data_IF_609367821270
#
_entry.id   IF_609367821270
#
_cell.length_a   1.000
_cell.length_b   1.000
_cell.length_c   1.000
_cell.angle_alpha   90.00
_cell.angle_beta   90.00
_cell.angle_gamma   90.00
#
_symmetry.space_group_name_H-M   'P 1'
#
loop_
_entity.id
_entity.type
_entity.pdbx_description
1 polymer ?
#
# COMPACT_ATOMS: atom_id res chain seq x y z
N UNK A 1 -18.96 3.46 19.40
CA UNK A 1 -19.06 3.35 17.92
C UNK A 1 -20.27 4.80 17.78
N UNK A 2 -20.13 5.52 17.10
CA UNK A 2 -20.84 6.68 15.96
C UNK A 2 -22.17 5.47 15.23
N UNK A 3 -22.64 5.22 15.45
CA UNK A 3 -23.92 4.39 15.32
C UNK A 3 -24.35 4.50 13.53
N UNK A 4 -24.94 5.80 13.68
CA UNK A 4 -25.81 6.20 12.88
C UNK A 4 -24.89 6.93 11.73
N UNK A 5 -23.38 7.11 11.83
CA UNK A 5 -22.47 7.35 10.78
C UNK A 5 -22.07 5.91 10.08
N UNK A 6 -21.69 4.81 10.72
CA UNK A 6 -21.40 3.74 10.72
C UNK A 6 -22.77 3.29 9.61
N UNK A 7 -23.83 3.32 9.88
CA UNK A 7 -25.25 3.11 9.13
C UNK A 7 -25.18 3.84 7.96
N UNK A 8 -24.90 4.91 7.92
CA UNK A 8 -25.06 5.78 6.51
C UNK A 8 -23.84 5.26 5.60
N UNK A 9 -22.54 5.39 5.92
CA UNK A 9 -20.80 5.21 5.36
C UNK A 9 -21.40 3.96 4.85
N UNK A 10 -21.82 2.36 5.60
CA UNK A 10 -22.06 1.48 4.87
C UNK A 10 -23.21 1.21 4.16
N UNK A 11 -24.23 1.73 3.67
CA UNK A 11 -25.24 1.57 3.01
C UNK A 11 -24.80 2.79 2.16
N UNK A 12 -24.10 3.52 1.87
CA UNK A 12 -23.29 4.40 0.51
C UNK A 12 -22.63 3.58 -0.34
N UNK A 13 -22.02 3.28 0.56
CA UNK A 13 -20.72 1.97 0.13
C UNK A 13 -21.68 1.29 -0.96
N UNK A 14 -22.31 0.51 -0.43
CA UNK A 14 -23.53 -0.48 -0.86
C UNK A 14 -24.13 0.08 -2.18
N UNK A 15 -24.59 1.04 -2.03
CA UNK A 15 -25.54 1.77 -3.12
C UNK A 15 -24.83 2.55 -4.09
N UNK A 16 -23.29 2.97 -3.68
CA UNK A 16 -22.49 3.13 -4.99
C UNK A 16 -22.06 1.69 -5.55
N UNK A 17 -22.17 0.63 -5.11
CA UNK A 17 -21.73 -0.71 -5.91
C UNK A 17 -22.65 -0.99 -6.43
N UNK A 18 -24.26 -0.84 -6.56
CA UNK A 18 -25.08 -1.23 -6.95
C UNK A 18 -25.16 -0.35 -8.22
N UNK A 19 -25.15 0.87 -7.87
CA UNK A 19 -25.67 1.95 -9.29
C UNK A 19 -24.40 1.57 -10.09
N UNK A 20 -23.02 1.79 -9.74
CA UNK A 20 -21.74 1.84 -10.78
C UNK A 20 -21.77 0.05 -11.34
N UNK A 21 -21.70 -0.57 -10.77
CA UNK A 21 -22.12 -2.13 -11.60
C UNK A 21 -23.46 -2.18 -12.54
N UNK A 22 -23.85 -1.59 -12.47
CA UNK A 22 -25.03 -0.85 -13.88
C UNK A 22 -26.49 -1.97 -13.59
N UNK A 23 -26.42 -1.52 -11.95
CA UNK A 23 -28.21 -2.03 -11.45
C UNK A 23 -28.95 -0.81 -11.94
N UNK A 24 -30.41 -1.47 -11.67
CA UNK A 24 -31.54 0.28 -11.50
C UNK A 24 -31.25 0.65 -9.90
N UNK A 25 -31.01 1.64 -9.84
CA UNK A 25 -31.44 2.22 -8.06
C UNK A 25 -32.74 2.08 -7.41
N UNK A 26 -34.13 1.76 -8.56
CA UNK A 26 -35.31 1.44 -8.16
C UNK A 26 -35.39 0.49 -7.42
N UNK A 27 -34.30 -0.74 -7.72
CA UNK A 27 -34.44 -2.15 -7.32
C UNK A 27 -33.76 -2.25 -6.24
N UNK A 28 -32.64 -1.38 -5.72
CA UNK A 28 -31.98 -1.76 -4.31
C UNK A 28 -32.58 -1.65 -3.61
N UNK A 29 -33.94 -1.06 -2.72
CA UNK A 29 -34.78 -1.02 -1.53
C UNK A 29 -34.90 -2.28 -1.25
N UNK A 30 -35.78 -3.18 -2.84
CA UNK A 30 -36.19 -4.30 -2.96
C UNK A 30 -35.02 -5.76 -2.20
N UNK A 31 -34.05 -5.45 -2.92
CA UNK A 31 -32.78 -6.60 -3.03
C UNK A 31 -32.17 -6.12 -1.53
N UNK A 32 -31.48 -4.90 -1.70
CA UNK A 32 -30.14 -4.57 -0.27
C UNK A 32 -31.17 -4.66 1.15
N UNK A 33 -31.73 -5.78 2.04
CA UNK A 33 -32.29 -5.78 2.94
C UNK A 33 -31.54 -5.74 3.70
N UNK A 34 -32.41 -5.04 5.25
CA UNK A 34 -31.23 -5.14 6.49
C UNK A 34 -30.94 -6.49 6.61
N UNK A 35 -29.54 -6.36 7.71
CA UNK A 35 -29.10 -7.71 8.22
C UNK A 35 -30.11 -7.93 8.64
N UNK A 36 -30.61 -7.56 10.58
CA UNK A 36 -31.60 -8.07 10.69
C UNK A 36 -32.95 -8.54 10.24
N UNK A 37 -33.28 -8.41 9.04
CA UNK A 37 -34.74 -8.30 8.21
C UNK A 37 -33.80 -9.84 7.35
N UNK A 38 -33.09 -9.49 6.76
CA UNK A 38 -32.47 -11.34 6.50
C UNK A 38 -32.70 -12.49 7.24
N UNK A 39 -31.75 -11.95 8.24
CA UNK A 39 -31.19 -13.03 9.40
C UNK A 39 -31.70 -13.13 10.67
N UNK A 40 -32.26 -12.03 11.23
CA UNK A 40 -32.90 -11.95 12.53
C UNK A 40 -33.67 -13.21 13.04
N UNK A 41 -34.14 -13.58 12.27
CA UNK A 41 -35.32 -15.05 13.05
C UNK A 41 -34.31 -16.35 12.82
N UNK A 42 -33.22 -16.50 12.39
CA UNK A 42 -32.85 -17.87 12.07
C UNK A 42 -32.13 -18.03 13.46
N UNK A 43 -31.26 -17.04 14.29
CA UNK A 43 -30.65 -17.13 15.29
C UNK A 43 -30.72 -16.08 16.22
N UNK A 44 -32.01 -16.48 17.29
CA UNK A 44 -32.55 -15.34 18.32
C UNK A 44 -31.46 -15.40 19.08
N UNK A 45 -30.36 -16.49 19.68
CA UNK A 45 -30.05 -16.53 21.13
C UNK A 45 -27.97 -15.55 20.18
N UNK A 46 -27.89 -15.17 18.95
CA UNK A 46 -26.78 -14.47 19.06
C UNK A 46 -27.41 -13.16 19.06
N UNK A 47 -28.12 -12.90 19.11
CA UNK A 47 -28.92 -11.31 19.61
C UNK A 47 -28.32 -10.69 20.86
N UNK A 48 -28.75 -12.25 21.59
CA UNK A 48 -28.45 -11.64 23.39
C UNK A 48 -26.75 -11.45 23.63
N UNK A 49 -25.61 -12.13 23.08
CA UNK A 49 -24.78 -12.00 23.16
C UNK A 49 -23.89 -10.43 22.32
N UNK A 50 -24.60 -10.08 21.66
CA UNK A 50 -24.59 -8.57 20.71
C UNK A 50 -24.39 -7.23 21.67
N UNK A 51 -23.62 -6.14 21.95
CA UNK A 51 -23.81 -5.14 22.30
C UNK A 51 -24.83 -4.29 22.29
N UNK A 52 -25.20 -3.19 22.35
CA UNK A 52 -26.44 -2.33 21.81
C UNK A 52 -26.09 -1.70 20.58
N UNK A 53 -24.90 -1.13 21.07
CA UNK A 53 -24.73 -0.21 19.49
C UNK A 53 -24.72 -1.56 17.99
N UNK A 54 -24.26 -2.45 18.00
CA UNK A 54 -23.93 -3.32 17.21
C UNK A 54 -25.53 -3.65 16.48
N UNK A 55 -26.27 -4.11 17.75
CA UNK A 55 -27.53 -4.61 17.25
C UNK A 55 -28.44 -3.27 16.65
N UNK A 56 -28.20 -2.01 17.03
CA UNK A 56 -28.72 -0.91 16.56
C UNK A 56 -28.31 -0.34 14.92
N UNK A 57 -27.04 -1.19 14.44
CA UNK A 57 -26.04 -0.91 13.25
C UNK A 57 -27.03 -2.02 12.42
N UNK A 58 -26.83 -3.33 13.12
CA UNK A 58 -27.33 -4.28 12.14
C UNK A 58 -28.94 -4.00 11.91
N UNK A 59 -29.64 -3.84 12.27
CA UNK A 59 -31.06 -3.16 12.17
C UNK A 59 -31.36 -2.30 10.99
N UNK A 60 -29.81 -1.52 10.35
CA UNK A 60 -30.24 -0.95 9.11
C UNK A 60 -29.33 -0.93 8.53
N UNK A 61 -28.22 -1.51 8.68
CA UNK A 61 -26.88 -1.87 7.58
C UNK A 61 -27.73 -3.02 6.37
N UNK A 62 -27.26 -2.57 5.39
CA UNK A 62 -28.02 -3.78 4.13
C UNK A 62 -27.09 -4.61 3.69
N UNK A 63 -27.65 -5.81 3.15
CA UNK A 63 -26.69 -6.60 2.88
C UNK A 63 -27.53 -6.97 1.28
N UNK A 64 -26.31 -7.77 0.57
CA UNK A 64 -26.69 -8.13 -0.63
C UNK A 64 -26.12 -9.39 -0.68
N UNK A 65 -27.10 -10.44 -0.23
CA UNK A 65 -25.99 -11.89 -0.26
C UNK A 65 -26.61 -12.76 -1.87
N UNK A 66 -27.87 -12.74 -2.04
CA UNK A 66 -27.92 -13.16 -3.33
C UNK A 66 -28.29 -12.85 -4.48
N UNK A 67 -27.56 -11.87 -5.76
CA UNK A 67 -28.39 -11.42 -6.91
C UNK A 67 -29.16 -12.32 -7.56
N UNK A 68 -30.30 -12.19 -7.34
CA UNK A 68 -31.69 -12.95 -8.55
C UNK A 68 -31.40 -13.09 -9.69
N UNK A 69 -29.87 -12.67 -10.52
CA UNK A 69 -29.83 -12.69 -11.79
C UNK A 69 -28.34 -13.58 -12.56
N UNK A 70 -27.47 -13.51 -11.14
CA UNK A 70 -26.05 -13.90 -11.26
C UNK A 70 -25.55 -15.23 -10.30
N UNK A 71 -25.01 -16.01 -10.83
CA UNK A 71 -24.34 -17.27 -10.04
C UNK A 71 -23.10 -16.60 -9.10
N UNK A 72 -23.05 -15.42 -9.14
CA UNK A 72 -21.76 -15.15 -7.77
C UNK A 72 -22.28 -13.70 -7.12
N UNK A 73 -21.72 -14.29 -5.67
CA UNK A 73 -21.93 -13.15 -4.64
C UNK A 73 -21.83 -11.90 -5.20
N UNK A 74 -22.47 -10.68 -4.38
CA UNK A 74 -22.14 -9.70 -4.51
C UNK A 74 -21.64 -8.60 -3.08
N UNK A 75 -19.83 -8.55 -3.49
CA UNK A 75 -19.20 -8.30 -2.51
C UNK A 75 -19.55 -6.60 -2.16
N UNK A 76 -19.19 -6.71 -0.30
CA UNK A 76 -19.69 -5.09 0.17
C UNK A 76 -18.61 -4.33 -0.56
N UNK A 77 -17.80 -4.68 -0.50
CA UNK A 77 -16.22 -3.99 -0.75
C UNK A 77 -14.85 -4.71 -1.36
N UNK A 78 -14.44 -4.50 -2.23
CA UNK A 78 -13.13 -4.89 -2.56
C UNK A 78 -12.20 -5.95 -1.45
N UNK A 79 -11.85 -5.80 -0.52
CA UNK A 79 -11.61 -6.85 0.66
C UNK A 79 -12.47 -7.40 1.06
N UNK A 80 -13.35 -6.95 1.02
CA UNK A 80 -14.29 -8.02 1.95
C UNK A 80 -15.66 -8.30 1.43
N UNK A 81 -16.14 -9.70 1.78
CA UNK A 81 -17.52 -10.10 1.02
C UNK A 81 -18.73 -9.45 2.03
N UNK A 82 -19.57 -9.73 2.17
CA UNK A 82 -20.77 -9.01 3.30
C UNK A 82 -20.52 -8.71 4.20
N UNK A 83 -21.07 -8.64 5.03
CA UNK A 83 -21.52 -8.55 6.67
C UNK A 83 -21.32 -9.93 7.05
N UNK A 84 -20.65 -10.29 8.44
CA UNK A 84 -20.89 -12.33 8.23
C UNK A 84 -22.09 -12.35 8.58
N UNK A 85 -22.85 -14.21 8.47
CA UNK A 85 -23.87 -14.64 8.40
C UNK A 85 -23.61 -15.18 10.17
N UNK A 86 -25.06 -15.11 10.75
CA UNK A 86 -25.20 -15.61 12.51
C UNK A 86 -23.91 -16.38 12.81
N UNK A 87 -24.01 -17.58 12.06
CA UNK A 87 -23.13 -18.70 12.06
C UNK A 87 -21.34 -18.84 11.94
N UNK A 88 -21.03 -16.86 11.56
CA UNK A 88 -19.69 -16.45 11.51
C UNK A 88 -19.30 -15.39 12.50
N UNK A 89 -19.69 -15.02 12.93
CA UNK A 89 -19.57 -13.98 13.92
C UNK A 89 -18.79 -13.87 14.46
N UNK A 90 -19.03 -15.73 15.98
CA UNK A 90 -18.25 -15.85 16.86
C UNK A 90 -17.04 -17.02 15.82
N UNK A 91 -16.70 -16.86 14.82
CA UNK A 91 -15.78 -17.82 14.01
C UNK A 91 -14.45 -17.55 14.45
N UNK A 92 -14.31 -16.08 14.92
CA UNK A 92 -12.91 -15.86 15.09
C UNK A 92 -12.81 -16.55 16.70
N UNK A 93 -13.41 -16.72 17.18
CA UNK A 93 -13.11 -17.50 18.72
C UNK A 93 -12.30 -18.68 18.81
N UNK A 94 -12.71 -19.88 17.66
CA UNK A 94 -12.42 -21.29 17.45
C UNK A 94 -11.45 -21.00 16.69
N UNK A 95 -11.13 -20.15 15.75
CA UNK A 95 -9.63 -19.97 15.23
C UNK A 95 -8.46 -19.01 15.86
N UNK A 96 -9.00 -18.88 17.02
CA UNK A 96 -7.82 -17.96 18.11
C UNK A 96 -7.47 -19.32 18.88
N UNK A 97 -8.59 -20.18 19.23
CA UNK A 97 -8.11 -21.57 20.20
C UNK A 97 -7.04 -22.38 19.72
N UNK A 98 -7.82 -22.60 17.46
CA UNK A 98 -6.52 -23.31 16.86
C UNK A 98 -4.82 -22.87 16.40
N UNK A 99 -4.93 -21.34 16.45
CA UNK A 99 -4.16 -20.57 15.77
C UNK A 99 -3.26 -20.24 17.38
N UNK A 100 -3.14 -20.61 18.35
CA UNK A 100 -2.54 -20.27 19.56
C UNK A 100 -2.45 -21.40 20.20
N UNK A 101 -0.91 -22.27 20.66
CA UNK A 101 -0.46 -23.52 21.60
C UNK A 101 -1.03 -23.20 22.72
N UNK A 102 -1.80 -23.98 23.46
CA UNK A 102 -2.39 -23.74 24.64
C UNK A 102 -1.18 -24.18 25.57
N UNK A 103 -0.52 -25.09 25.08
CA UNK A 103 1.17 -24.88 26.35
C UNK A 103 2.02 -24.21 25.86
N UNK A 104 1.73 -23.19 25.15
CA UNK A 104 2.84 -21.87 25.06
C UNK A 104 2.13 -20.41 26.28
N UNK A 105 3.35 -20.97 27.09
CA UNK A 105 2.81 -20.07 28.71
C UNK A 105 3.50 -18.17 28.45
N UNK A 106 4.02 -17.94 26.95
CA UNK A 106 4.24 -16.56 26.37
C UNK A 106 3.15 -16.10 25.68
N UNK A 107 1.99 -16.99 25.68
CA UNK A 107 0.53 -16.38 24.97
C UNK A 107 -0.07 -15.47 26.32
N UNK A 108 -0.29 -14.44 26.07
CA UNK A 108 -1.56 -13.94 27.33
C UNK A 108 -2.52 -14.09 27.68
N UNK A 109 -3.28 -15.08 26.95
CA UNK A 109 -4.07 -14.81 26.61
C UNK A 109 -5.39 -15.71 27.04
N UNK A 110 -5.08 -16.88 27.90
CA UNK A 110 -5.72 -17.71 28.81
C UNK A 110 -6.32 -16.56 30.14
N UNK A 111 -5.94 -15.47 29.94
CA UNK A 111 -6.36 -14.55 31.03
C UNK A 111 -6.64 -13.31 30.71
N UNK A 112 -6.86 -12.84 29.64
CA UNK A 112 -7.52 -12.17 29.20
C UNK A 112 -8.64 -11.88 28.25
N UNK A 113 -9.07 -13.61 27.44
CA UNK A 113 -9.66 -13.66 26.38
C UNK A 113 -11.06 -14.13 27.18
N UNK A 114 -12.01 -13.03 26.68
CA UNK A 114 -13.78 -12.54 27.20
C UNK A 114 -14.69 -13.56 26.23
N UNK A 115 -15.14 -14.80 26.82
CA UNK A 115 -15.63 -15.40 25.47
C UNK A 115 -16.99 -14.40 24.92
N UNK A 116 -16.60 -14.40 23.24
CA UNK A 116 -18.00 -13.71 22.97
C UNK A 116 -17.62 -12.27 21.90
N UNK A 117 -16.45 -11.76 22.83
CA UNK A 117 -15.68 -10.28 22.84
C UNK A 117 -15.01 -9.84 21.50
N UNK A 118 -14.88 -10.64 20.71
CA UNK A 118 -14.72 -10.73 19.32
C UNK A 118 -15.45 -10.87 18.26
N UNK A 119 -15.70 -9.86 17.35
CA UNK A 119 -17.06 -10.31 16.37
C UNK A 119 -16.03 -10.17 14.73
N UNK A 120 -15.85 -11.24 14.03
CA UNK A 120 -16.14 -11.05 13.04
C UNK A 120 -17.03 -10.49 12.51
N UNK A 121 -16.71 -8.93 12.12
CA UNK A 121 -18.10 -8.71 11.36
C UNK A 121 -18.15 -8.44 9.81
N UNK A 122 -16.65 -8.71 9.39
CA UNK A 122 -17.32 -8.76 7.36
C UNK A 122 -16.22 -9.68 7.08
N UNK A 123 -16.50 -10.65 6.33
CA UNK A 123 -16.00 -11.90 6.07
C UNK A 123 -14.76 -11.58 5.02
N UNK A 124 -13.36 -11.42 4.96
CA UNK A 124 -12.94 -11.25 3.97
C UNK A 124 -13.12 -11.85 2.62
N UNK A 125 -12.88 -11.05 1.38
CA UNK A 125 -12.81 -12.00 -0.13
C UNK A 125 -12.04 -12.62 0.04
N UNK A 126 -12.21 -13.94 -0.67
CA UNK A 126 -10.85 -14.99 -0.97
C UNK A 126 -9.94 -14.48 -1.39
N UNK A 127 -9.01 -13.82 -0.60
CA UNK A 127 -7.63 -13.72 -1.19
C UNK A 127 -6.49 -14.15 -0.78
N UNK A 128 -6.64 -15.36 0.34
CA UNK A 128 -5.57 -16.01 0.58
C UNK A 128 -6.14 -17.60 1.06
N UNK A 129 -5.68 -18.83 1.88
CA UNK A 129 -6.27 -20.01 1.84
C UNK A 129 -6.63 -20.18 3.61
N UNK A 130 -6.96 -18.83 4.15
CA UNK A 130 -6.89 -19.26 5.57
C UNK A 130 -7.57 -17.78 5.93
N UNK A 131 -8.25 -17.00 4.93
CA UNK A 131 -8.99 -15.92 5.54
C UNK A 131 -9.73 -15.72 6.57
N UNK A 132 -9.60 -14.51 7.54
CA UNK A 132 -10.40 -13.88 8.53
C UNK A 132 -11.57 -13.16 8.20
N UNK A 133 -10.99 -11.52 8.32
CA UNK A 133 -11.76 -10.59 7.67
C UNK A 133 -11.66 -9.45 8.82
N UNK A 134 -12.69 -8.56 8.73
CA UNK A 134 -12.58 -7.46 9.62
C UNK A 134 -13.36 -7.65 11.19
N UNK A 135 -12.28 -7.77 11.97
CA UNK A 135 -12.47 -8.01 13.37
C UNK A 135 -13.18 -6.68 14.34
N UNK A 136 -14.19 -6.93 15.14
CA UNK A 136 -14.72 -5.54 16.09
C UNK A 136 -14.37 -6.10 17.83
N UNK A 137 -14.10 -5.59 18.15
CA UNK A 137 -13.71 -5.68 19.60
C UNK A 137 -15.43 -4.75 20.31
N UNK A 138 -15.94 -6.31 20.54
CA UNK A 138 -17.06 -5.46 21.32
C UNK A 138 -17.27 -4.59 22.89
N UNK A 139 -15.76 -4.44 23.60
CA UNK A 139 -15.70 -3.92 24.50
C UNK A 139 -14.95 -2.46 24.47
N UNK A 140 -14.14 -2.39 23.29
CA UNK A 140 -13.54 -1.14 23.28
C UNK A 140 -14.12 -0.45 21.63
N UNK A 141 -14.86 -1.13 21.15
CA UNK A 141 -15.82 -0.78 20.24
C UNK A 141 -15.04 -0.45 18.94
N UNK A 142 -13.40 -0.91 18.76
CA UNK A 142 -13.00 -0.86 17.47
C UNK A 142 -12.97 -1.95 16.69
N UNK A 143 -12.30 -1.99 15.42
CA UNK A 143 -12.02 -2.67 14.50
C UNK A 143 -10.82 -2.72 13.76
N UNK A 144 -10.04 -3.70 13.11
CA UNK A 144 -8.96 -4.15 12.54
C UNK A 144 -9.59 -4.85 11.17
N UNK A 145 -8.87 -5.01 10.04
CA UNK A 145 -8.67 -5.63 9.46
C UNK A 145 -7.29 -7.11 9.28
N UNK A 146 -8.04 -8.48 9.85
CA UNK A 146 -6.94 -9.39 10.15
C UNK A 146 -7.29 -10.30 8.53
N UNK A 147 -6.47 -10.02 8.29
CA UNK A 147 -6.23 -10.72 6.51
C UNK A 147 -6.40 -12.71 6.38
N UNK A 148 -5.24 -12.96 7.12
CA UNK A 148 -5.19 -14.60 7.25
C UNK A 148 -4.97 -14.90 8.50
N UNK A 149 -5.34 -16.16 8.71
CA UNK A 149 -4.95 -16.89 9.98
C UNK A 149 -3.56 -16.52 10.65
N UNK A 150 -2.54 -16.84 9.75
CA UNK A 150 -1.14 -16.36 10.27
C UNK A 150 -0.86 -14.83 10.75
N UNK A 151 -2.00 -14.28 10.86
CA UNK A 151 -2.13 -12.65 11.57
C UNK A 151 -2.89 -12.37 12.84
N UNK A 152 -3.24 -13.50 13.30
CA UNK A 152 -4.57 -13.46 14.46
C UNK A 152 -3.44 -13.44 15.82
N UNK A 153 -2.16 -14.04 15.99
CA UNK A 153 -1.13 -13.45 16.84
C UNK A 153 -0.51 -11.90 16.80
N UNK A 154 -0.34 -11.08 15.66
CA UNK A 154 -0.25 -9.58 15.48
C UNK A 154 -1.67 -9.08 15.77
N UNK A 155 -1.94 -9.15 15.36
CA UNK A 155 -3.70 -8.22 15.38
C UNK A 155 -4.00 -7.98 17.06
N UNK A 156 -3.73 -9.73 18.06
CA UNK A 156 -4.07 -9.89 18.85
C UNK A 156 -3.10 -8.90 20.20
N UNK A 157 -2.14 -9.34 19.93
CA UNK A 157 -1.02 -8.47 20.51
C UNK A 157 -1.16 -7.23 21.24
N UNK A 158 -2.25 -6.56 20.86
CA UNK A 158 -2.00 -4.91 20.83
C UNK A 158 -0.92 -4.26 20.00
N UNK A 159 -0.23 -4.57 19.54
CA UNK A 159 1.37 -4.25 18.26
C UNK A 159 0.43 -3.50 17.29
N UNK A 160 -0.29 -3.92 17.15
CA UNK A 160 -1.41 -3.19 15.85
C UNK A 160 -2.56 -2.18 16.46
N UNK A 161 -2.29 -0.77 16.02
CA UNK A 161 -3.39 0.02 16.68
C UNK A 161 -5.03 0.06 15.28
N UNK A 162 -6.13 -0.16 16.41
CA UNK A 162 -7.47 -0.54 15.99
C UNK A 162 -7.79 0.76 15.89
N UNK A 163 -8.59 1.10 14.93
CA UNK A 163 -10.06 2.04 15.16
C UNK A 163 -11.02 1.93 15.16
N UNK A 164 -11.86 2.98 15.37
CA UNK A 164 -13.34 2.83 15.26
C UNK A 164 -14.01 2.59 13.61
N UNK A 165 -15.21 1.85 13.63
CA UNK A 165 -16.18 1.23 12.45
C UNK A 165 -15.93 2.05 11.49
N UNK A 166 -16.35 3.57 11.84
CA UNK A 166 -16.62 4.41 10.97
C UNK A 166 -15.80 4.99 10.16
N UNK A 167 -14.20 4.92 10.79
CA UNK A 167 -13.05 5.26 10.18
C UNK A 167 -12.73 4.19 8.88
N UNK A 168 -12.96 3.17 9.46
CA UNK A 168 -12.83 2.11 8.51
C UNK A 168 -13.48 2.59 7.46
N UNK A 169 -15.17 1.98 7.48
CA UNK A 169 -15.97 2.44 6.60
C UNK A 169 -15.72 3.95 5.49
N UNK A 170 -15.13 5.19 6.40
CA UNK A 170 -15.13 6.48 5.68
C UNK A 170 -13.48 6.01 4.86
N UNK A 171 -12.60 5.46 5.17
CA UNK A 171 -11.95 5.06 4.71
C UNK A 171 -11.13 4.33 2.95
N UNK A 172 -12.73 3.17 3.36
CA UNK A 172 -13.00 2.54 2.27
C UNK A 172 -13.77 3.53 1.15
N UNK A 173 -14.72 3.92 2.12
CA UNK A 173 -15.81 5.08 0.96
C UNK A 173 -14.92 6.08 -0.05
N UNK A 174 -13.49 6.59 0.67
CA UNK A 174 -12.34 7.41 0.53
C UNK A 174 -11.83 6.78 -0.87
N UNK A 175 -11.47 5.69 -0.64
CA UNK A 175 -10.90 4.74 -1.42
C UNK A 175 -11.43 5.02 -3.09
N UNK A 176 -13.21 4.63 -2.99
CA UNK A 176 -13.83 4.52 -3.71
C UNK A 176 -14.08 5.98 -4.42
N UNK A 177 -13.79 7.25 -3.78
CA UNK A 177 -14.08 8.44 -4.28
C UNK A 177 -12.52 8.95 -5.17
N UNK A 178 -11.72 8.27 -4.42
CA UNK A 178 -10.19 8.58 -4.94
C UNK A 178 -9.94 8.04 -6.65
N UNK A 179 -11.22 6.78 -6.78
CA UNK A 179 -10.77 6.31 -8.12
C UNK A 179 -9.78 4.45 -8.03
N UNK A 180 -9.35 4.45 -6.45
CA UNK A 180 -8.66 3.03 -6.51
C UNK A 180 -9.31 2.21 -6.39
N UNK A 181 -10.28 2.14 -6.08
CA UNK A 181 -11.19 1.14 -6.28
C UNK A 181 -12.57 1.32 -7.06
N UNK A 182 -13.00 0.79 -7.81
CA UNK A 182 -14.65 1.09 -8.50
C UNK A 182 -15.11 -0.26 -9.08
N UNK A 183 -16.59 -0.01 -8.93
CA UNK A 183 -17.25 -0.42 -8.99
C UNK A 183 -17.47 -0.60 -10.52
N UNK A 184 -17.93 -1.86 -11.05
CA UNK A 184 -17.78 -2.04 -12.35
C UNK A 184 -19.13 -3.18 -13.04
N UNK A 185 -19.48 -2.80 -14.29
CA UNK A 185 -20.72 -3.94 -14.56
C UNK A 185 -20.41 -5.19 -15.36
N UNK A 186 -21.08 -6.27 -14.34
CA UNK A 186 -21.05 -7.52 -14.88
C UNK A 186 -19.54 -8.16 -13.98
N UNK A 187 -19.29 -10.11 -14.55
CA UNK A 187 -18.23 -10.14 -13.96
C UNK A 187 -17.35 -10.14 -15.31
N UNK A 188 -15.76 -9.32 -14.83
CA UNK A 188 -14.68 -9.35 -15.30
C UNK A 188 -14.25 -10.51 -15.37
N UNK A 189 -13.44 -10.60 -16.79
CA UNK A 189 -12.19 -11.65 -16.51
C UNK A 189 -11.16 -11.62 -15.21
N UNK A 190 -11.67 -12.29 -14.76
CA UNK A 190 -9.99 -13.02 -13.64
C UNK A 190 -8.84 -12.28 -14.25
N UNK A 191 -8.29 -11.33 -13.67
CA UNK A 191 -6.97 -10.64 -13.71
C UNK A 191 -6.12 -11.21 -13.22
N UNK A 192 -4.64 -11.56 -12.92
CA UNK A 192 -3.78 -12.11 -12.20
C UNK A 192 -3.40 -11.77 -10.96
N UNK A 193 -4.31 -9.83 -10.77
CA UNK A 193 -4.15 -9.81 -9.58
C UNK A 193 -5.52 -9.37 -9.20
N UNK A 194 -6.51 -10.05 -9.88
CA UNK A 194 -7.98 -10.24 -9.12
C UNK A 194 -7.81 -10.89 -8.33
N UNK A 195 -7.80 -11.63 -7.08
CA UNK A 195 -7.43 -12.40 -6.09
C UNK A 195 -8.37 -13.08 -6.19
N UNK A 196 -9.40 -13.12 -6.68
CA UNK A 196 -10.36 -14.52 -6.76
C UNK A 196 -11.36 -13.74 -8.18
N UNK A 197 -12.41 -14.88 -8.33
CA UNK A 197 -13.91 -14.40 -8.95
C UNK A 197 -15.05 -13.88 -7.99
N UNK A 198 -14.52 -13.40 -7.01
CA UNK A 198 -15.09 -13.31 -5.45
C UNK A 198 -15.56 -11.71 -4.93
N UNK A 199 -14.92 -10.73 -5.76
CA UNK A 199 -14.99 -9.57 -5.44
C UNK A 199 -16.06 -9.09 -6.40
N UNK A 200 -16.56 -9.20 -7.38
CA UNK A 200 -17.74 -8.71 -7.91
C UNK A 200 -18.56 -7.88 -7.17
N UNK A 201 -19.04 -6.60 -6.98
CA UNK A 201 -18.76 -5.55 -8.41
C UNK A 201 -17.14 -5.12 -8.32
N UNK A 202 -16.90 -5.30 -7.91
CA UNK A 202 -15.68 -3.88 -7.69
C UNK A 202 -14.37 -4.57 -8.36
N UNK A 203 -13.55 -3.73 -8.75
CA UNK A 203 -12.18 -4.04 -9.66
C UNK A 203 -11.22 -3.03 -8.72
N UNK A 204 -9.91 -3.17 -8.07
CA UNK A 204 -8.60 -2.19 -8.01
C UNK A 204 -7.98 -2.02 -9.20
N UNK A 205 -7.69 -0.31 -9.00
CA UNK A 205 -7.67 0.13 -10.46
C UNK A 205 -5.77 0.43 -10.22
N UNK A 206 -5.11 -0.79 -10.96
CA UNK A 206 -3.66 -0.20 -10.92
C UNK A 206 -2.92 0.88 -11.15
N UNK A 207 -3.58 1.73 -12.27
CA UNK A 207 -3.02 2.68 -12.71
C UNK A 207 -4.11 3.91 -13.37
N UNK A 208 -4.06 5.33 -12.88
CA UNK A 208 -5.55 6.00 -13.28
C UNK A 208 -4.41 7.54 -13.20
N UNK A 209 -5.30 8.06 -14.03
CA UNK A 209 -4.38 9.52 -14.53
C UNK A 209 -4.40 10.65 -13.10
N UNK A 210 -5.15 10.66 -11.99
CA UNK A 210 -4.73 11.03 -10.93
C UNK A 210 -3.65 10.70 -10.24
N UNK A 211 -3.54 9.37 -9.98
CA UNK A 211 -1.80 8.77 -9.50
C UNK A 211 -1.03 9.09 -10.01
N UNK A 212 -0.47 9.55 -11.49
CA UNK A 212 0.42 10.14 -12.02
C UNK A 212 0.51 11.34 -11.70
N UNK A 213 -0.50 12.47 -12.21
CA UNK A 213 -0.66 13.49 -11.92
C UNK A 213 -0.15 13.95 -10.40
N UNK A 214 -0.50 13.62 -9.43
CA UNK A 214 0.05 13.11 -8.32
C UNK A 214 1.89 13.16 -7.99
N UNK A 215 2.01 12.15 -8.44
CA UNK A 215 2.86 11.40 -8.46
C UNK A 215 3.96 12.25 -9.23
N UNK A 216 3.82 13.28 -10.72
CA UNK A 216 4.18 14.02 -11.00
C UNK A 216 4.63 15.35 -10.47
N UNK A 217 3.43 16.46 -9.39
CA UNK A 217 3.56 16.86 -8.82
C UNK A 217 4.17 16.71 -8.29
N UNK A 218 4.33 16.12 -7.00
CA UNK A 218 5.33 15.48 -5.98
C UNK A 218 7.15 15.79 -6.39
N UNK A 219 7.35 14.60 -7.75
CA UNK A 219 8.28 15.01 -8.44
C UNK A 219 8.84 16.45 -8.68
N UNK A 220 7.85 17.27 -9.48
CA UNK A 220 8.15 18.37 -9.85
C UNK A 220 8.56 19.32 -8.77
N UNK A 221 7.57 19.22 -7.81
CA UNK A 221 8.41 19.75 -6.55
C UNK A 221 9.80 19.62 -6.20
N UNK A 222 9.59 18.62 -5.58
CA UNK A 222 11.15 17.90 -5.32
C UNK A 222 12.37 18.83 -6.17
N UNK A 223 12.35 18.29 -7.52
CA UNK A 223 13.08 19.15 -8.38
C UNK A 223 13.61 20.77 -8.15
N UNK A 224 12.00 21.27 -8.08
CA UNK A 224 12.40 22.65 -8.12
C UNK A 224 12.93 22.91 -6.93
N UNK A 225 12.52 22.20 -5.54
CA UNK A 225 13.11 22.74 -4.39
C UNK A 225 14.55 21.99 -3.97
N UNK A 226 15.23 21.16 -4.96
CA UNK A 226 16.83 21.08 -5.20
C UNK A 226 17.49 21.79 -6.26
N UNK A 227 17.07 22.38 -7.40
CA UNK A 227 17.28 22.96 -8.11
C UNK A 227 17.38 24.62 -7.88
N UNK A 228 16.46 25.20 -7.10
CA UNK A 228 16.66 26.50 -6.15
C UNK A 228 17.76 26.48 -5.12
N UNK A 229 18.29 25.15 -4.91
CA UNK A 229 19.58 25.64 -3.72
C UNK A 229 21.00 24.95 -4.50
N UNK A 230 20.80 24.78 -5.69
CA UNK A 230 21.97 24.35 -6.48
C UNK A 230 22.82 25.78 -6.49
N UNK A 231 24.34 25.90 -6.65
CA UNK A 231 25.43 26.94 -6.94
C UNK A 231 25.02 27.35 -7.78
N UNK A 232 25.53 28.62 -7.96
CA UNK A 232 25.20 29.75 -9.15
C UNK A 232 26.39 28.76 -10.06
N UNK A 233 25.75 28.85 -11.25
CA UNK A 233 26.78 28.08 -12.81
C UNK A 233 26.67 26.61 -12.59
N UNK A 234 26.15 25.85 -12.04
CA UNK A 234 25.82 24.72 -11.88
C UNK A 234 24.83 24.31 -12.72
N UNK A 235 25.30 23.95 -14.50
CA UNK A 235 24.05 23.69 -15.15
C UNK A 235 24.91 22.12 -16.03
N UNK A 236 24.65 21.36 -16.32
CA UNK A 236 24.78 20.08 -16.64
C UNK A 236 24.97 20.35 -18.27
N UNK A 237 24.35 21.32 -18.53
CA UNK A 237 24.16 22.25 -20.23
C UNK A 237 25.39 22.74 -20.72
N UNK A 238 26.51 23.30 -19.86
CA UNK A 238 27.59 24.11 -19.99
C UNK A 238 28.64 23.44 -20.85
N UNK A 239 28.65 22.17 -21.17
CA UNK A 239 30.01 21.71 -21.64
C UNK A 239 29.84 21.26 -23.62
N UNK A 240 29.12 22.03 -23.97
CA UNK A 240 28.49 22.42 -25.43
C UNK A 240 28.67 24.20 -25.45
N UNK A 241 28.90 24.96 -25.01
CA UNK A 241 29.20 25.93 -25.43
C UNK A 241 30.33 26.57 -26.91
N UNK A 242 29.82 26.46 -27.83
CA UNK A 242 30.41 26.96 -28.98
C UNK A 242 29.86 28.33 -29.19
N UNK A 243 30.90 29.49 -28.59
CA UNK A 243 30.21 30.82 -27.58
C UNK A 243 29.35 31.67 -29.09
N UNK A 244 28.08 31.74 -29.00
CA UNK A 244 27.13 32.80 -29.58
C UNK A 244 26.36 33.22 -28.80
N UNK A 245 26.80 34.55 -28.43
CA UNK A 245 26.15 34.94 -27.29
C UNK A 245 24.47 35.62 -28.12
N UNK A 246 23.27 34.76 -27.47
CA UNK A 246 22.46 34.72 -27.61
C UNK A 246 21.45 34.36 -25.95
N UNK A 247 21.55 35.62 -25.50
CA UNK A 247 21.17 35.52 -23.81
C UNK A 247 19.62 35.18 -23.65
N UNK A 248 19.32 33.94 -23.39
CA UNK A 248 17.37 33.68 -23.28
C UNK A 248 17.78 32.25 -23.38
N UNK A 249 18.56 31.42 -23.18
CA UNK A 249 18.20 29.78 -23.50
C UNK A 249 18.12 28.89 -21.98
N UNK A 250 18.45 29.47 -21.00
CA UNK A 250 18.56 28.96 -19.79
C UNK A 250 17.91 28.45 -18.49
N UNK A 251 16.77 28.36 -19.47
CA UNK A 251 15.33 28.30 -18.58
C UNK A 251 14.44 27.34 -18.84
N UNK A 252 14.82 26.77 -20.16
CA UNK A 252 13.88 26.08 -20.83
C UNK A 252 13.38 24.71 -19.90
N UNK A 253 12.70 24.73 -19.45
CA UNK A 253 12.35 23.20 -18.70
C UNK A 253 12.09 21.93 -19.35
N UNK A 254 12.73 20.94 -19.35
CA UNK A 254 13.34 20.30 -20.54
C UNK A 254 11.94 18.64 -19.92
N UNK A 255 11.19 17.99 -20.18
CA UNK A 255 10.33 17.10 -20.14
C UNK A 255 10.97 15.62 -20.70
N UNK A 256 10.90 14.26 -19.71
CA UNK A 256 11.76 12.87 -20.30
C UNK A 256 12.59 12.52 -19.45
N UNK A 257 12.64 11.91 -19.04
CA UNK A 257 13.75 11.33 -18.16
C UNK A 257 14.64 10.42 -19.27
N UNK A 258 13.89 9.57 -20.15
CA UNK A 258 14.47 8.44 -21.01
C UNK A 258 13.65 8.25 -22.51
N UNK A 259 14.84 8.65 -23.12
CA UNK A 259 14.03 8.94 -24.97
C UNK A 259 12.89 7.52 -24.60
N UNK A 260 11.88 7.78 -25.75
CA UNK A 260 10.89 6.64 -25.99
C UNK A 260 11.21 5.65 -26.76
N UNK A 261 12.46 6.02 -27.80
CA UNK A 261 13.10 4.98 -28.88
C UNK A 261 13.78 3.63 -27.85
N UNK A 262 14.19 4.39 -26.44
CA UNK A 262 15.21 3.45 -25.30
C UNK A 262 13.64 2.65 -24.92
N UNK A 263 13.13 2.66 -24.11
CA UNK A 263 12.08 2.57 -23.41
C UNK A 263 11.52 2.11 -23.97
N UNK A 264 11.11 1.60 -25.55
CA UNK A 264 10.58 0.41 -26.16
C UNK A 264 11.69 -0.43 -26.29
N UNK A 265 13.10 -0.39 -26.49
CA UNK A 265 14.50 -1.20 -26.91
C UNK A 265 14.12 -2.12 -25.56
N UNK A 266 13.69 -1.48 -24.25
CA UNK A 266 13.87 -1.93 -23.04
C UNK A 266 13.10 -2.95 -22.43
N UNK A 267 11.93 -2.70 -23.33
CA UNK A 267 10.30 -3.57 -23.14
C UNK A 267 9.83 -2.59 -21.88
N UNK A 268 9.68 -1.80 -21.57
CA UNK A 268 9.23 -1.31 -20.56
C UNK A 268 7.56 -0.59 -21.14
N UNK A 269 7.06 -1.57 -20.37
CA UNK A 269 5.27 -1.32 -20.84
C UNK A 269 4.66 -0.14 -20.19
N UNK A 270 3.71 -0.20 -21.32
CA UNK A 270 2.83 0.94 -21.46
C UNK A 270 2.06 0.98 -19.99
N UNK A 271 2.03 2.29 -19.14
CA UNK A 271 1.47 1.87 -17.81
C UNK A 271 2.06 3.01 -17.09
N UNK A 272 2.14 2.83 -15.51
CA UNK A 272 2.64 4.16 -14.97
C UNK A 272 4.04 4.74 -15.10
N UNK A 273 5.08 3.54 -15.23
CA UNK A 273 6.54 4.09 -15.36
C UNK A 273 6.72 4.38 -16.42
N UNK A 274 6.06 4.20 -17.81
CA UNK A 274 6.15 4.35 -18.66
C UNK A 274 5.94 6.23 -18.60
N UNK A 275 4.13 6.09 -18.70
CA UNK A 275 4.37 7.12 -18.41
C UNK A 275 5.00 8.44 -17.56
N UNK A 276 5.08 8.32 -16.28
CA UNK A 276 5.86 9.29 -15.73
C UNK A 276 7.11 9.50 -16.02
N UNK A 277 8.34 8.20 -16.82
CA UNK A 277 9.67 8.61 -17.38
C UNK A 277 9.42 9.67 -18.42
N UNK A 278 8.52 9.25 -19.05
CA UNK A 278 7.94 10.49 -20.71
C UNK A 278 8.02 11.61 -20.20
N UNK A 279 7.03 11.92 -19.05
CA UNK A 279 5.84 12.91 -18.63
C UNK A 279 7.15 13.76 -17.49
N UNK A 280 7.71 13.33 -16.85
CA UNK A 280 8.30 14.07 -15.71
C UNK A 280 9.41 15.10 -16.31
N UNK A 281 9.56 16.29 -15.32
CA UNK A 281 10.60 16.81 -15.66
C UNK A 281 12.26 16.40 -15.42
N UNK A 282 12.88 16.86 -16.92
CA UNK A 282 14.60 16.29 -16.35
C UNK A 282 14.97 17.21 -15.54
N UNK A 283 15.48 16.43 -14.67
CA UNK A 283 16.22 17.65 -13.52
C UNK A 283 17.64 18.31 -14.29
N UNK A 284 18.05 19.39 -13.56
CA UNK A 284 19.19 20.40 -14.14
C UNK A 284 20.33 19.26 -13.17
N UNK A 285 20.20 18.20 -12.45
CA UNK A 285 21.05 17.62 -11.66
C UNK A 285 21.05 16.21 -11.74
N UNK A 286 21.96 15.41 -11.26
CA UNK A 286 22.00 14.00 -11.19
C UNK A 286 21.60 13.22 -10.01
N UNK A 287 22.01 13.84 -8.70
CA UNK A 287 21.65 13.26 -7.57
C UNK A 287 20.31 13.87 -6.90
N UNK A 288 19.01 12.92 -7.08
CA UNK A 288 17.82 13.17 -6.01
C UNK A 288 17.51 13.29 -4.79
N UNK A 289 18.42 11.97 -4.31
CA UNK A 289 18.40 11.77 -2.68
C UNK A 289 19.96 11.32 -2.64
N UNK A 290 20.37 11.22 -1.23
CA UNK A 290 21.55 10.60 -1.37
C UNK A 290 22.10 9.52 -1.65
N UNK A 291 22.98 9.24 -2.64
CA UNK A 291 23.52 8.31 -3.24
C UNK A 291 22.37 7.90 -4.20
N UNK A 292 21.60 7.97 -4.66
CA UNK A 292 20.29 7.73 -5.56
C UNK A 292 20.45 9.12 -6.79
N UNK A 293 20.86 8.37 -8.07
CA UNK A 293 20.71 8.81 -9.07
C UNK A 293 19.41 9.29 -10.17
N UNK A 294 19.23 10.07 -10.75
CA UNK A 294 18.12 9.88 -11.35
C UNK A 294 17.65 8.60 -12.62
N UNK A 295 16.95 8.06 -13.11
CA UNK A 295 17.20 7.01 -14.33
C UNK A 295 17.38 8.01 -15.73
N UNK A 296 18.23 7.98 -16.48
CA UNK A 296 18.40 8.28 -17.44
C UNK A 296 18.71 7.44 -18.71
N UNK A 297 19.19 7.73 -19.92
CA UNK A 297 18.79 7.22 -21.54
C UNK A 297 20.38 6.08 -21.25
N UNK A 298 21.42 6.80 -20.29
CA UNK A 298 23.04 5.93 -19.86
C UNK A 298 22.60 5.31 -18.72
N UNK A 299 21.46 5.33 -18.19
CA UNK A 299 21.60 4.56 -16.79
C UNK A 299 20.27 3.03 -17.26
N UNK A 300 19.28 3.43 -17.99
CA UNK A 300 18.43 2.25 -18.03
C UNK A 300 18.95 0.68 -18.81
N UNK A 301 20.42 0.98 -19.11
CA UNK A 301 20.60 -0.49 -19.11
C UNK A 301 21.00 -1.27 -17.82
N UNK A 302 20.97 -0.84 -16.91
CA UNK A 302 21.02 -1.27 -15.50
C UNK A 302 19.94 -1.67 -14.67
N UNK A 303 19.03 -1.78 -15.53
CA UNK A 303 17.82 -2.52 -15.00
C UNK A 303 17.87 -4.21 -15.14
N UNK A 304 18.11 -5.06 -13.83
CA UNK A 304 18.25 -6.22 -13.80
C UNK A 304 16.89 -7.45 -13.90
N UNK A 305 16.16 -6.96 -14.04
CA UNK A 305 15.12 -7.28 -13.99
C UNK A 305 14.12 -8.03 -15.54
N UNK A 306 14.88 -7.85 -16.64
CA UNK A 306 14.58 -7.99 -18.11
C UNK A 306 13.69 -8.91 -18.22
N UNK A 307 12.31 -9.12 -18.69
CA UNK A 307 12.40 -10.43 -19.29
C UNK A 307 13.02 -11.80 -20.08
N UNK A 308 13.39 -11.03 -20.22
CA UNK A 308 14.40 -12.29 -21.84
C UNK A 308 15.12 -13.25 -20.69
N UNK A 309 15.51 -12.99 -19.55
CA UNK A 309 16.06 -14.03 -19.01
C UNK A 309 15.37 -15.01 -17.88
N UNK A 310 14.26 -15.00 -18.33
CA UNK A 310 13.40 -15.75 -17.88
C UNK A 310 12.88 -17.35 -18.24
N UNK A 311 13.13 -18.25 -18.34
CA UNK A 311 12.85 -19.37 -18.80
C UNK A 311 11.64 -19.44 -19.14
N UNK A 312 10.64 -18.91 -18.73
CA UNK A 312 9.01 -19.02 -18.79
C UNK A 312 8.53 -18.00 -17.88
N UNK A 313 8.60 -16.33 -18.78
CA UNK A 313 7.83 -15.48 -18.57
C UNK A 313 6.48 -15.67 -18.62
N UNK A 314 5.81 -15.54 -17.36
CA UNK A 314 4.15 -15.50 -17.65
C UNK A 314 4.02 -14.77 -18.49
N UNK A 315 2.88 -14.21 -19.26
CA UNK A 315 2.41 -13.36 -20.40
C UNK A 315 2.41 -12.09 -19.71
N UNK A 316 2.35 -12.05 -18.21
CA UNK A 316 1.66 -11.01 -17.27
C UNK A 316 2.57 -10.31 -15.96
N UNK A 317 4.35 -10.79 -16.55
CA UNK A 317 4.52 -10.68 -14.98
C UNK A 317 5.48 -8.94 -15.71
N UNK A 318 4.87 -8.03 -15.31
CA UNK A 318 5.77 -6.96 -15.45
C UNK A 318 7.14 -6.79 -14.03
N UNK A 319 8.11 -6.14 -15.05
CA UNK A 319 9.33 -6.09 -14.33
C UNK A 319 9.76 -5.11 -12.96
N UNK A 320 10.19 -5.59 -11.88
CA UNK A 320 10.40 -4.36 -11.11
C UNK A 320 11.49 -2.97 -11.93
N UNK A 321 11.09 -1.93 -11.98
CA UNK A 321 11.48 -1.26 -12.39
C UNK A 321 12.31 -0.09 -11.28
N UNK A 322 13.78 -0.19 -11.99
CA UNK A 322 14.65 0.84 -10.96
C UNK A 322 14.28 2.38 -11.12
N UNK A 323 13.93 2.88 -10.50
CA UNK A 323 13.36 4.57 -10.69
C UNK A 323 14.85 5.36 -10.55
N UNK A 324 15.32 5.22 -9.37
CA UNK A 324 16.42 5.74 -8.78
C UNK A 324 17.60 4.96 -8.23
N UNK A 325 18.84 4.93 -9.16
CA UNK A 325 19.62 3.57 -8.44
C UNK A 325 21.07 4.30 -8.11
N UNK A 326 21.71 3.42 -6.98
CA UNK A 326 22.44 3.60 -6.11
C UNK A 326 24.08 3.09 -7.01
N UNK A 327 25.21 3.24 -6.85
CA UNK A 327 26.42 2.63 -7.46
C UNK A 327 26.76 1.28 -7.16
N UNK A 328 26.14 0.95 -5.60
CA UNK A 328 25.93 0.20 -4.68
C UNK A 328 25.07 -1.06 -4.84
N UNK A 329 25.52 -2.48 -5.31
CA UNK A 329 24.98 -2.99 -5.50
C UNK A 329 24.44 -4.20 -4.43
N UNK A 330 23.18 -4.35 -3.96
CA UNK A 330 22.24 -5.05 -3.23
C UNK A 330 23.35 -6.68 -3.45
N UNK A 331 23.74 -7.48 -2.29
CA UNK A 331 23.78 -8.51 -2.26
C UNK A 331 23.43 -9.61 -1.28
N UNK A 332 22.69 -10.51 -1.39
CA UNK A 332 22.10 -11.26 -0.24
C UNK A 332 23.61 -11.80 0.12
N UNK A 333 24.34 -12.51 -0.37
CA UNK A 333 25.24 -13.24 0.29
C UNK A 333 26.33 -12.41 1.64
N UNK A 334 25.80 -10.92 1.64
CA UNK A 334 26.51 -9.82 2.71
C UNK A 334 25.62 -9.94 3.92
N UNK A 335 23.55 -10.27 3.84
CA UNK A 335 22.97 -10.21 4.59
C UNK A 335 23.32 -12.13 5.35
N UNK A 336 22.84 -11.82 6.58
CA UNK A 336 22.51 -12.92 7.39
C UNK A 336 20.75 -13.27 7.28
N UNK A 337 20.66 -13.43 5.81
CA UNK A 337 19.11 -13.90 5.78
C UNK A 337 19.26 -15.64 5.92
N UNK A 338 17.95 -15.95 7.02
CA UNK A 338 18.14 -17.34 7.18
C UNK A 338 18.03 -18.27 6.13
N UNK A 339 18.51 -19.13 5.82
CA UNK A 339 18.22 -20.52 4.74
C UNK A 339 16.60 -20.30 4.36
N UNK A 340 16.02 -19.77 3.53
CA UNK A 340 14.58 -19.74 3.44
C UNK A 340 13.74 -18.39 2.74
N UNK A 341 14.74 -17.29 3.45
CA UNK A 341 14.00 -16.19 3.49
C UNK A 341 14.03 -15.39 1.70
N UNK A 342 12.59 -14.95 1.23
CA UNK A 342 11.95 -14.54 0.11
C UNK A 342 12.91 -13.34 -0.29
N UNK A 343 13.53 -13.51 -1.04
CA UNK A 343 14.11 -11.75 -1.63
C UNK A 343 13.50 -10.41 -1.81
N UNK A 344 13.53 -9.73 -1.70
CA UNK A 344 12.69 -8.53 -1.75
C UNK A 344 11.78 -7.89 -3.11
N UNK A 345 11.80 -8.91 -3.72
CA UNK A 345 10.63 -9.44 -4.74
C UNK A 345 9.68 -10.39 -4.91
N UNK A 346 8.85 -10.57 -5.31
CA UNK A 346 8.27 -11.86 -5.39
C UNK A 346 8.86 -12.91 -6.96
N UNK A 347 7.92 -13.48 -6.71
CA UNK A 347 7.84 -14.53 -8.43
C UNK A 347 7.65 -14.07 -9.42
N UNK A 348 8.33 -13.58 -10.38
CA UNK A 348 9.69 -14.63 -10.95
C UNK A 348 10.90 -13.94 -10.32
N UNK A 349 10.90 -12.89 -9.64
CA UNK A 349 11.94 -12.51 -9.55
C UNK A 349 12.96 -12.70 -8.15
N UNK A 350 12.47 -13.26 -7.22
CA UNK A 350 12.69 -13.73 -5.51
C UNK A 350 13.83 -14.42 -5.55
N UNK A 351 14.36 -15.04 -6.70
CA UNK A 351 15.86 -15.54 -7.15
C UNK A 351 17.41 -15.14 -7.54
N UNK A 352 16.92 -13.56 -7.78
CA UNK A 352 18.06 -12.75 -7.77
C UNK A 352 18.76 -12.19 -6.85
N UNK A 353 19.93 -12.67 -6.25
CA UNK A 353 20.85 -12.55 -5.09
C UNK A 353 21.42 -11.62 -5.17
N UNK A 354 21.73 -11.07 -6.80
CA UNK A 354 22.56 -9.99 -6.20
C UNK A 354 22.27 -8.38 -7.60
N UNK A 355 21.76 -7.15 -7.35
CA UNK A 355 21.02 -6.69 -8.46
C UNK A 355 21.62 -5.48 -7.44
N UNK A 356 21.27 -3.90 -8.79
CA UNK A 356 21.80 -2.51 -8.43
C UNK A 356 21.12 -2.02 -6.95
N UNK A 357 21.30 -1.63 -5.99
CA UNK A 357 20.51 -0.98 -4.96
C UNK A 357 19.91 0.20 -5.45
N UNK A 358 18.67 0.81 -4.90
CA UNK A 358 17.98 1.64 -5.39
C UNK A 358 16.01 1.37 -5.31
N UNK A 359 15.78 2.92 -5.75
CA UNK A 359 14.31 2.76 -5.40
C UNK A 359 13.24 2.11 -7.12
N UNK A 360 12.80 1.30 -6.64
CA UNK A 360 11.90 -0.03 -7.22
C UNK A 360 10.67 0.53 -7.33
N UNK A 361 9.95 0.98 -8.76
CA UNK A 361 8.51 0.60 -8.57
C UNK A 361 8.28 -0.99 -8.72
N UNK A 362 7.04 -1.46 -7.92
CA UNK A 362 7.03 -2.92 -7.87
C UNK A 362 5.48 -3.27 -8.61
N UNK A 363 5.29 -4.90 -8.92
CA UNK A 363 4.51 -5.13 -9.58
C UNK A 363 3.90 -5.67 -8.24
N UNK A 364 2.67 -4.88 -7.63
CA UNK A 364 1.78 -5.15 -6.81
C UNK A 364 0.37 -4.90 -7.43
N UNK A 365 -0.67 -4.18 -6.73
CA UNK A 365 -1.76 -4.11 -6.75
C UNK A 365 -1.65 -2.68 -7.55
N UNK A 366 -1.02 -1.92 -7.12
CA UNK A 366 -1.05 -0.15 -7.52
C UNK A 366 0.78 -0.17 -8.35
N UNK A 367 0.75 0.14 -9.60
CA UNK A 367 1.52 0.26 -10.18
C UNK A 367 2.53 1.18 -9.46
N UNK A 368 1.85 2.45 -8.99
CA UNK A 368 2.98 3.27 -8.10
C UNK A 368 3.61 2.94 -6.72
N UNK A 369 3.39 1.45 -6.93
CA UNK A 369 4.13 0.75 -5.53
C UNK A 369 5.56 0.51 -5.50
N UNK A 370 6.11 0.98 -4.60
CA UNK A 370 7.40 1.40 -4.33
C UNK A 370 8.19 0.67 -3.59
N UNK A 371 9.29 0.17 -3.29
CA UNK A 371 9.70 -0.19 -2.62
C UNK A 371 11.78 0.20 -2.41
N UNK A 372 12.29 0.67 -1.66
CA UNK A 372 13.42 1.28 -1.46
C UNK A 372 14.39 0.20 -1.03
N UNK A 373 15.72 -0.47 -1.54
CA UNK A 373 16.57 -1.20 -1.53
C UNK A 373 17.74 -0.76 -1.42
N UNK A 374 18.15 -1.07 0.11
CA UNK A 374 19.43 -0.59 0.45
C UNK A 374 20.49 -1.64 0.09
N UNK A 375 21.51 -1.13 -0.07
CA UNK A 375 23.46 -2.22 -0.36
C UNK A 375 23.75 -2.53 1.15
N UNK A 376 23.46 -2.65 2.07
CA UNK A 376 23.29 -2.89 3.65
C UNK A 376 21.80 -2.77 4.04
N UNK A 377 22.02 -3.89 5.63
CA UNK A 377 20.43 -4.00 6.35
C UNK A 377 20.93 -2.44 7.08
N UNK A 378 19.60 -1.99 7.85
CA UNK A 378 19.32 -0.79 9.02
C UNK A 378 18.57 -1.99 10.03
N UNK A 379 18.07 -1.14 11.16
CA UNK A 379 17.47 -1.85 12.14
C UNK A 379 17.45 -2.20 13.71
N UNK A 380 18.91 -2.99 13.56
CA UNK A 380 18.98 -3.87 14.46
C UNK A 380 19.25 -2.86 15.75
N UNK A 381 19.29 -1.49 15.70
CA UNK A 381 19.61 -0.83 17.00
C UNK A 381 18.37 0.01 17.54
N UNK A 382 17.16 -0.19 16.45
CA UNK A 382 15.83 -0.49 17.35
C UNK A 382 15.37 1.17 17.24
N UNK A 383 15.82 1.82 16.48
CA UNK A 383 15.15 3.12 16.29
C UNK A 383 14.34 3.40 14.88
N UNK A 384 14.84 2.44 13.73
CA UNK A 384 14.21 2.17 12.71
C UNK A 384 12.82 1.86 12.49
N UNK A 385 11.78 2.86 11.66
CA UNK A 385 10.16 2.31 11.74
C UNK A 385 9.83 2.21 10.82
N UNK A 386 8.64 1.46 10.54
CA UNK A 386 7.94 1.64 9.50
C UNK A 386 6.75 2.16 9.38
N UNK A 387 5.99 2.88 8.76
CA UNK A 387 4.38 3.81 8.78
C UNK A 387 3.63 3.86 9.36
N UNK A 388 3.39 2.25 9.88
CA UNK A 388 2.40 2.31 11.11
C UNK A 388 3.06 2.30 12.49
N UNK A 389 4.58 2.52 12.67
CA UNK A 389 4.99 2.78 14.02
C UNK A 389 6.03 1.68 14.56
N UNK A 390 5.58 0.19 13.39
CA UNK A 390 6.42 -0.98 13.84
C UNK A 390 8.09 -0.75 14.18
N UNK A 391 8.78 -1.28 14.38
CA UNK A 391 10.11 -1.15 14.07
C UNK A 391 10.37 -2.43 13.26
N UNK A 392 11.73 -2.47 12.83
CA UNK A 392 12.05 -3.67 11.58
C UNK A 392 11.88 -4.82 11.80
N UNK A 393 11.42 -5.94 12.08
CA UNK A 393 11.35 -7.21 12.68
C UNK A 393 9.90 -7.72 13.39
N UNK A 394 9.26 -8.32 13.62
CA UNK A 394 7.81 -8.21 14.48
C UNK A 394 7.78 -8.65 15.74
N UNK A 395 8.86 -9.36 16.61
CA UNK A 395 9.15 -9.17 17.97
C UNK A 395 9.73 -8.49 18.40
N UNK A 396 11.16 -8.35 18.09
CA UNK A 396 11.95 -7.64 18.16
C UNK A 396 13.06 -6.74 16.96
N UNK A 397 13.59 -5.78 17.31
CA UNK A 397 14.51 -5.10 16.55
C UNK A 397 15.41 -5.99 15.78
N UNK A 398 14.77 -6.14 14.32
CA UNK A 398 16.29 -6.69 13.50
C UNK A 398 16.94 -5.76 11.75
N UNK A 399 18.01 -6.27 11.72
CA UNK A 399 18.30 -5.57 10.44
C UNK A 399 17.26 -6.69 9.24
N UNK A 400 17.29 -5.31 8.43
CA UNK A 400 16.32 -5.29 7.35
C UNK A 400 17.14 -4.34 6.11
N UNK A 401 17.04 -4.91 5.22
CA UNK A 401 17.73 -3.54 3.40
C UNK A 401 16.77 -3.13 2.94
N UNK A 402 15.27 -3.54 3.36
CA UNK A 402 13.86 -3.50 1.90
C UNK A 402 12.71 -2.83 3.39
N UNK A 403 13.22 -2.84 4.02
CA UNK A 403 11.80 -2.09 5.14
C UNK A 403 11.82 -0.38 5.08
N UNK A 404 12.89 0.38 4.65
CA UNK A 404 13.10 1.63 4.58
C UNK A 404 11.75 2.31 3.99
N UNK A 405 10.63 3.17 4.81
CA UNK A 405 9.56 3.52 3.78
C UNK A 405 8.37 2.28 3.85
N UNK A 406 8.33 1.46 4.03
CA UNK A 406 7.46 0.36 4.26
C UNK A 406 6.56 0.31 5.10
N UNK A 407 5.14 0.13 4.52
CA UNK A 407 3.87 0.73 5.23
C UNK A 407 3.71 0.39 6.63
N UNK A 408 4.70 -1.07 7.38
CA UNK A 408 3.93 -2.27 8.03
C UNK A 408 2.76 -2.63 8.14
N UNK A 409 2.19 -2.56 8.94
CA UNK A 409 0.69 -3.30 9.07
C UNK A 409 -0.51 -2.40 8.41
N UNK A 410 -1.41 -2.39 7.85
CA UNK A 410 -2.41 -1.66 6.95
C UNK A 410 -3.78 -2.01 8.19
N UNK A 411 -4.33 -1.36 8.90
CA UNK A 411 -5.47 -1.64 9.14
C UNK A 411 -6.88 -1.83 8.79
N UNK A 412 -6.88 -1.51 7.57
CA UNK A 412 -7.89 -1.98 6.54
C UNK A 412 -7.69 -2.39 5.25
N UNK A 413 -6.38 -2.72 5.05
CA UNK A 413 -6.12 -3.21 3.76
C UNK A 413 -5.09 -4.43 3.25
N UNK A 414 -5.16 -4.52 2.40
CA UNK A 414 -3.93 -6.54 2.53
C UNK A 414 -2.93 -6.03 2.06
N UNK A 415 -2.59 -4.81 1.05
CA UNK A 415 -1.06 -4.60 0.36
C UNK A 415 0.12 -3.74 0.91
N UNK A 416 0.70 -3.73 0.91
CA UNK A 416 2.30 -3.78 1.51
C UNK A 416 2.95 -2.88 1.26
N UNK A 417 2.94 -2.36 -0.13
CA UNK A 417 3.95 -1.14 -0.58
C UNK A 417 3.72 0.30 -1.03
N UNK A 418 4.30 0.95 -0.28
CA UNK A 418 4.35 2.51 -0.38
C UNK A 418 4.37 2.99 -1.37
N UNK A 419 3.36 3.79 -1.78
CA UNK A 419 3.27 4.70 -2.62
C UNK A 419 4.07 5.74 -2.97
N UNK A 420 4.50 6.12 -4.45
CA UNK A 420 5.70 7.02 -5.29
C UNK A 420 5.73 8.20 -4.79
N UNK A 421 4.57 9.11 -4.73
CA UNK A 421 4.52 10.43 -4.42
C UNK A 421 4.66 10.47 -3.03
N UNK A 422 4.30 9.58 -1.96
CA UNK A 422 4.63 9.85 -0.34
C UNK A 422 6.07 9.85 -0.16
N UNK A 423 6.87 8.69 -1.10
CA UNK A 423 8.11 8.94 -0.59
C UNK A 423 8.94 10.12 -1.44
N UNK A 424 8.53 10.66 -2.47
CA UNK A 424 8.74 12.15 -3.13
C UNK A 424 8.48 13.63 -1.77
N UNK A 425 7.57 13.41 -1.68
CA UNK A 425 7.04 14.20 -0.54
C UNK A 425 7.90 13.83 0.89
N UNK A 426 8.12 13.43 1.40
CA UNK A 426 9.54 13.00 2.27
C UNK A 426 10.27 13.27 1.94
N UNK A 427 11.02 13.13 0.90
CA UNK A 427 12.39 13.64 0.27
C UNK A 427 12.43 15.50 0.06
N UNK A 428 11.25 15.78 -0.41
CA UNK A 428 11.23 17.07 -0.31
C UNK A 428 11.06 17.92 0.71
N UNK A 429 10.42 17.16 1.77
CA UNK A 429 10.61 17.91 3.10
C UNK A 429 11.90 17.49 4.13
N UNK A 430 12.59 16.52 3.34
CA UNK A 430 14.09 16.65 3.66
C UNK A 430 14.83 17.71 3.56
N UNK A 431 14.79 18.39 1.97
CA UNK A 431 15.55 19.36 1.15
C UNK A 431 14.76 20.63 1.66
N UNK A 432 13.58 20.89 1.86
CA UNK A 432 12.93 22.12 2.47
C UNK A 432 13.73 22.94 3.52
N UNK A 433 13.61 21.40 4.73
CA UNK A 433 14.20 21.50 6.50
C UNK A 433 15.53 21.28 5.85
N UNK A 434 16.18 21.77 4.91
CA UNK A 434 17.66 21.63 5.15
C UNK A 434 18.36 20.27 5.79
N UNK A 435 17.82 19.54 6.09
CA UNK A 435 18.43 17.74 6.52
C UNK A 435 19.28 17.50 4.99
N UNK A 436 18.87 17.41 4.19
CA UNK A 436 19.87 17.18 3.13
C UNK A 436 20.27 18.31 1.93
N UNK A 437 21.64 18.41 2.15
CA UNK A 437 22.39 19.21 1.90
C UNK A 437 22.65 19.18 -0.11
N UNK A 438 22.83 20.19 -0.26
CA UNK A 438 22.98 20.16 -2.14
C UNK A 438 24.21 20.54 -2.65
N UNK A 439 24.60 19.79 -3.74
CA UNK A 439 25.73 20.61 -3.96
C UNK A 439 25.55 20.80 -5.97
N UNK A 440 26.81 20.89 -6.69
CA UNK A 440 26.23 20.61 -8.20
C UNK A 440 26.00 19.80 -8.87
N UNK A 441 25.70 18.67 -8.25
CA UNK A 441 25.14 17.47 -8.66
C UNK A 441 24.20 17.08 -8.16
N UNK A 442 23.41 18.17 -7.44
CA UNK A 442 21.76 17.84 -6.92
C UNK A 442 22.13 17.47 -5.48
N UNK A 443 21.47 16.44 -4.68
CA UNK A 443 21.39 15.81 -3.09
C UNK A 443 23.28 15.29 -3.32
N UNK A 444 23.90 16.12 -2.13
CA UNK A 444 24.95 16.01 -1.81
C UNK A 444 25.16 14.71 -0.72
N UNK A 445 25.88 13.46 -0.71
CA UNK A 445 25.98 12.89 0.22
C UNK A 445 26.24 11.60 -0.56
N UNK A 446 26.61 10.25 0.13
CA UNK A 446 26.66 9.36 -0.30
C UNK A 446 25.00 7.97 0.37
N UNK A 447 25.14 6.77 -0.34
CA UNK A 447 23.80 5.75 0.21
C UNK A 447 23.88 6.21 1.67
N UNK A 448 25.58 6.30 2.89
CA UNK A 448 25.75 5.77 4.01
C UNK A 448 24.58 7.09 4.47
N UNK A 449 24.41 7.55 3.97
CA UNK A 449 23.53 8.89 4.92
C UNK A 449 22.03 7.67 5.34
N UNK A 450 21.43 6.92 4.71
CA UNK A 450 20.19 6.07 5.29
C UNK A 450 20.48 5.24 6.01
N UNK A 451 21.75 5.15 7.08
CA UNK A 451 21.47 4.21 8.10
C UNK A 451 21.34 5.18 9.17
N UNK A 452 21.29 6.64 8.98
CA UNK A 452 20.60 7.39 9.98
C UNK A 452 19.22 7.10 10.56
N UNK A 453 18.40 6.82 9.76
CA UNK A 453 17.37 6.01 9.66
C UNK A 453 17.19 4.61 10.58
N UNK A 454 18.43 4.53 11.26
CA UNK A 454 18.62 3.57 12.79
C UNK A 454 18.91 4.41 13.38
N UNK A 455 19.06 5.50 14.15
CA UNK A 455 19.71 6.36 15.02
C UNK A 455 18.35 7.35 15.84
N UNK A 456 18.60 7.02 17.15
CA UNK A 456 17.64 8.22 18.06
C UNK A 456 17.34 9.62 17.64
N UNK A 457 18.85 9.79 16.98
CA UNK A 457 18.53 11.70 16.66
C UNK A 457 17.77 11.98 15.45
N UNK A 458 17.78 10.85 14.04
CA UNK A 458 17.23 11.13 13.15
C UNK A 458 15.88 10.44 12.35
N UNK A 459 15.57 9.10 13.09
CA UNK A 459 14.88 7.94 12.57
C UNK A 459 13.09 8.95 12.32
N UNK A 460 12.65 9.92 13.02
CA UNK A 460 11.57 9.96 13.21
C UNK A 460 11.44 10.90 11.30
N UNK A 461 12.98 11.12 10.68
CA UNK A 461 12.52 11.85 9.28
C UNK A 461 12.36 10.87 8.35
N UNK A 462 12.92 9.89 8.30
CA UNK A 462 12.70 8.53 7.47
C UNK A 462 11.29 7.62 7.54
N UNK A 463 10.22 8.43 8.63
CA UNK A 463 9.59 7.68 8.81
C UNK A 463 8.26 8.20 7.95
N UNK A 464 7.48 7.96 6.87
CA UNK A 464 6.00 8.50 6.50
C UNK A 464 5.30 8.67 7.65
N UNK A 465 4.68 9.54 7.83
CA UNK A 465 3.37 9.83 8.73
C UNK A 465 2.36 9.53 7.82
N UNK A 466 1.27 8.58 8.01
CA UNK A 466 -0.19 7.98 7.72
C UNK A 466 -1.05 9.13 8.21
N UNK A 467 -2.10 9.74 7.79
CA UNK A 467 -3.10 10.70 8.47
C UNK A 467 -4.20 9.73 8.13
N UNK A 468 -4.06 8.47 9.02
CA UNK A 468 -5.26 8.02 9.18
C UNK A 468 -6.61 8.96 10.22
N UNK A 469 -5.68 10.05 11.46
CA UNK A 469 -6.62 10.05 12.21
C UNK A 469 -6.87 11.58 11.57
N UNK A 470 -7.12 11.77 10.39
CA UNK A 470 -7.86 13.32 10.03
C UNK A 470 -9.11 13.39 9.68
N UNK A 471 -10.05 12.43 10.36
CA UNK A 471 -11.51 12.55 10.70
C UNK A 471 -11.98 12.78 11.97
N UNK A 472 -11.22 13.76 12.43
CA UNK A 472 -11.69 14.90 13.66
C UNK A 472 -11.72 16.57 13.23
N UNK A 473 -10.71 16.94 12.11
CA UNK A 473 -10.36 18.03 11.41
C UNK A 473 -11.10 18.45 10.22
N UNK A 474 -12.49 18.20 10.13
CA UNK A 474 -12.68 19.61 8.86
C UNK A 474 -14.37 19.91 9.76
N UNK A 475 -14.00 21.01 9.96
CA UNK A 475 -14.93 21.53 10.59
C UNK A 475 -16.11 22.07 9.96
#
# INVERSE_FOLDING_TARGET
MNVERCIELHNEILRHAWVHSGHDISQFETVARSWMNHFGNDEPGILSDLVPEIRQFLQQARIIFNEPDKSGGFSFFFWVDNLATPSNFFAFEEMVEMALDPADDTVPMKCEYEEKRFLLLYTLNPLASHNVGLLYDQRSHLCILCPDFDDIERVLWKRTKWYALDVALEYWLDTIRTGNIVAVPGKHPRSHFDLGSGNYPWRYMRFYKHMLDETLEAFNNLVEAIEARLPQGSSLNDDNDNGNDDDNDDHIIKYGLVDADVLQLHNISIGFAREFVEKARTPRFKNIAPGLEVIATSTISKQSFIPDTLEKPSKQSVPPILLFYSKFDYDQSQDQIEPGGTGPFGYPYRNNTSFPAGLYLLQTMSDDSCKFILPFSIGRKGYARRTDGSFYGENEPKDSFDDLYSLGFHPFETTYAQNFASILQNWLGMVERGDWKIDKNGVAGGIEIWKEADTEEHWEKYVIKRNLDKSTLLC
#
